data_IF_637529259975
#
_entry.id   IF_637529259975
#
_cell.length_a   1.000
_cell.length_b   1.000
_cell.length_c   1.000
_cell.angle_alpha   90.00
_cell.angle_beta   90.00
_cell.angle_gamma   90.00
#
_symmetry.space_group_name_H-M   'P 1'
#
loop_
_entity.id
_entity.type
_entity.pdbx_description
1 polymer ?
#
# COMPACT_ATOMS: atom_id res chain seq x y z
N UNK A 1 12.11 -11.04 -14.02
CA UNK A 1 11.20 -10.21 -13.22
C UNK A 1 11.41 -9.00 -13.29
N UNK A 2 11.28 -8.52 -14.47
CA UNK A 2 10.99 -6.85 -14.55
C UNK A 2 10.82 -6.42 -13.16
N UNK A 3 10.98 -5.57 -12.05
CA UNK A 3 10.00 -4.83 -11.34
C UNK A 3 9.98 -3.41 -12.56
N UNK A 4 8.46 -3.79 -12.92
CA UNK A 4 8.00 -2.31 -13.13
C UNK A 4 8.08 -1.53 -12.57
N UNK A 5 9.43 -0.73 -12.55
CA UNK A 5 9.40 1.00 -12.14
C UNK A 5 8.57 1.66 -13.41
N UNK A 6 7.55 2.16 -12.71
CA UNK A 6 7.02 3.13 -13.58
C UNK A 6 7.90 4.32 -13.71
N UNK A 7 8.10 4.31 -15.41
CA UNK A 7 9.15 5.42 -15.79
C UNK A 7 8.68 6.92 -15.44
N UNK A 8 10.09 7.20 -14.50
CA UNK A 8 9.95 8.64 -13.54
C UNK A 8 10.28 8.65 -12.48
N UNK A 9 10.37 7.56 -11.97
CA UNK A 9 10.90 7.12 -10.31
C UNK A 9 12.50 6.23 -10.30
N UNK A 10 13.55 7.34 -10.47
CA UNK A 10 14.84 6.97 -10.53
C UNK A 10 15.29 6.38 -9.20
N UNK A 11 14.97 5.31 -8.74
CA UNK A 11 15.01 5.12 -7.35
C UNK A 11 16.20 3.31 -7.33
N UNK A 12 17.08 3.31 -7.09
CA UNK A 12 17.73 2.04 -6.97
C UNK A 12 17.07 1.22 -6.51
N UNK A 13 16.98 0.08 -7.15
CA UNK A 13 17.00 -1.17 -6.14
C UNK A 13 17.51 -2.03 -5.71
N UNK A 14 18.02 -2.36 -4.44
CA UNK A 14 19.35 -3.08 -3.73
C UNK A 14 19.11 -4.44 -4.21
N UNK A 15 20.09 -5.26 -4.69
CA UNK A 15 20.20 -6.30 -5.33
C UNK A 15 19.71 -7.62 -4.37
N UNK A 16 19.17 -8.38 -4.45
CA UNK A 16 19.36 -9.30 -3.38
C UNK A 16 20.78 -10.11 -3.00
N UNK A 17 21.11 -10.01 -2.04
CA UNK A 17 22.43 -11.49 -1.08
C UNK A 17 22.05 -12.03 -1.15
N UNK A 18 22.74 -12.92 -2.12
CA UNK A 18 22.83 -14.60 -1.64
C UNK A 18 23.50 -14.49 -0.51
N UNK A 19 21.70 -15.25 0.66
CA UNK A 19 22.84 -15.85 1.70
C UNK A 19 23.36 -16.79 1.69
N UNK A 20 25.20 -17.00 2.11
CA UNK A 20 25.57 -18.22 2.07
C UNK A 20 25.28 -19.14 3.92
N UNK A 21 24.81 -20.39 2.64
CA UNK A 21 24.07 -20.60 4.59
C UNK A 21 22.37 -21.53 4.52
N UNK A 22 22.29 -22.31 5.19
CA UNK A 22 20.82 -22.67 5.13
C UNK A 22 19.57 -21.56 4.95
N UNK A 23 19.25 -21.03 4.74
CA UNK A 23 18.49 -19.89 4.58
C UNK A 23 16.83 -20.21 5.05
N UNK A 24 16.77 -19.63 6.01
CA UNK A 24 14.69 -19.97 6.79
C UNK A 24 14.08 -19.71 5.75
N UNK A 25 13.28 -20.64 5.42
CA UNK A 25 11.87 -20.45 4.27
C UNK A 25 10.77 -19.53 5.17
N UNK A 26 10.54 -18.41 4.19
CA UNK A 26 9.62 -17.21 4.54
C UNK A 26 8.10 -17.73 4.15
N UNK A 27 6.96 -17.40 4.58
CA UNK A 27 5.78 -17.81 4.49
C UNK A 27 5.33 -15.97 4.33
N UNK A 28 4.54 -16.10 2.98
CA UNK A 28 3.79 -14.70 2.76
C UNK A 28 2.19 -14.53 2.96
N UNK A 29 1.78 -13.55 3.45
CA UNK A 29 0.30 -13.51 4.11
C UNK A 29 -0.80 -13.93 2.39
N UNK A 30 -1.61 -15.03 2.00
CA UNK A 30 -1.86 -15.18 0.93
C UNK A 30 -1.59 -15.97 -0.06
N UNK A 31 -0.06 -15.91 0.33
CA UNK A 31 0.91 -17.12 -1.00
C UNK A 31 0.73 -18.48 -0.54
N UNK A 32 0.35 -19.14 -0.98
CA UNK A 32 0.57 -20.85 -0.44
C UNK A 32 1.93 -21.15 -0.86
N UNK A 33 2.79 -21.66 0.61
CA UNK A 33 4.43 -22.64 0.59
C UNK A 33 4.80 -21.47 1.45
N UNK A 34 5.98 -21.76 1.56
CA UNK A 34 7.03 -21.55 1.99
C UNK A 34 7.97 -21.37 0.84
N UNK A 35 8.99 -20.00 0.99
CA UNK A 35 10.06 -20.28 -0.51
C UNK A 35 11.62 -19.25 0.28
N UNK A 36 12.65 -18.90 -0.02
CA UNK A 36 13.48 -18.23 0.01
C UNK A 36 13.03 -16.75 0.20
N UNK A 37 13.19 -16.37 1.38
CA UNK A 37 13.19 -14.57 1.21
C UNK A 37 13.95 -13.64 0.08
N UNK A 38 13.38 -12.62 -0.21
CA UNK A 38 13.60 -12.15 -1.13
C UNK A 38 13.83 -10.46 -0.61
N UNK A 39 14.72 -9.53 0.03
CA UNK A 39 14.27 -8.07 0.90
C UNK A 39 14.48 -7.67 -0.61
N UNK A 40 13.16 -6.74 -0.48
CA UNK A 40 13.64 -5.44 -1.35
C UNK A 40 13.15 -4.04 -0.83
N UNK A 41 14.02 -3.39 -1.03
CA UNK A 41 14.08 -1.78 -0.54
C UNK A 41 14.23 -1.16 -1.77
N UNK A 42 12.98 -0.09 -1.54
CA UNK A 42 13.23 1.39 -2.90
C UNK A 42 13.57 2.43 -1.71
N UNK A 43 14.69 2.94 -1.96
CA UNK A 43 15.72 4.24 -2.16
C UNK A 43 14.80 5.58 -1.96
N UNK A 44 14.25 6.47 -1.60
CA UNK A 44 13.76 7.41 -1.44
C UNK A 44 12.61 7.26 -2.77
N UNK A 45 11.52 6.76 -1.95
CA UNK A 45 10.33 6.07 -2.34
C UNK A 45 9.39 7.24 -3.21
N UNK A 46 9.92 8.28 -2.59
CA UNK A 46 8.91 9.45 -3.45
C UNK A 46 10.07 10.33 -4.55
N UNK A 47 11.12 10.05 -4.59
CA UNK A 47 11.85 10.70 -5.74
C UNK A 47 12.10 11.92 -5.73
N UNK A 48 11.87 13.06 -6.96
CA UNK A 48 11.97 14.15 -6.32
C UNK A 48 10.44 14.99 -6.26
N UNK A 49 9.60 14.55 -5.76
CA UNK A 49 8.49 15.15 -5.54
C UNK A 49 8.23 14.90 -3.59
N UNK A 50 7.55 15.37 -3.05
CA UNK A 50 7.37 15.83 -2.03
C UNK A 50 6.41 14.54 -1.26
N UNK A 51 7.32 14.12 -0.22
CA UNK A 51 6.31 12.68 0.66
C UNK A 51 4.92 13.24 0.82
N UNK A 52 5.02 14.32 0.94
CA UNK A 52 3.28 14.83 1.32
C UNK A 52 2.85 15.80 0.57
N UNK A 53 2.47 15.58 -1.08
CA UNK A 53 2.22 16.92 -1.92
C UNK A 53 1.19 18.04 -1.70
N UNK A 54 0.67 18.22 -0.31
CA UNK A 54 0.13 19.12 0.10
C UNK A 54 0.78 19.99 1.39
N UNK A 55 2.17 19.31 1.67
CA UNK A 55 2.99 19.37 3.20
C UNK A 55 1.59 19.12 4.06
N UNK A 56 0.83 18.28 4.20
CA UNK A 56 0.07 18.32 5.33
C UNK A 56 -0.10 16.83 5.65
N UNK A 57 -0.15 16.81 7.10
CA UNK A 57 -0.18 14.87 7.38
C UNK A 57 -1.75 15.10 7.28
N UNK A 58 -2.72 15.83 7.26
CA UNK A 58 -4.07 15.57 7.21
C UNK A 58 -4.72 16.43 6.49
N UNK A 59 -5.79 16.22 5.34
CA UNK A 59 -6.22 17.71 4.44
C UNK A 59 -7.73 16.83 4.56
N UNK A 60 -8.54 17.87 4.24
CA UNK A 60 -9.84 17.63 4.17
C UNK A 60 -10.45 17.45 2.39
N UNK A 61 -11.02 16.54 2.15
CA UNK A 61 -11.43 16.48 1.18
C UNK A 61 -13.11 16.45 0.48
N UNK A 62 -13.71 16.97 -0.55
CA UNK A 62 -15.19 17.24 0.06
C UNK A 62 -16.08 15.92 -1.05
N UNK A 63 -16.73 15.57 -0.54
CA UNK A 63 -17.60 14.58 -1.52
C UNK A 63 -19.08 15.56 -2.15
N UNK A 64 -19.44 14.74 -3.05
CA UNK A 64 -20.89 15.36 -3.83
C UNK A 64 -21.88 16.28 -2.99
N UNK A 65 -21.75 15.00 -2.02
CA UNK A 65 -23.40 14.99 -0.86
C UNK A 65 -23.14 16.50 -0.02
N UNK A 66 -21.60 17.15 -0.27
CA UNK A 66 -21.23 18.44 0.72
C UNK A 66 -20.75 17.77 2.02
N UNK A 67 -20.43 16.17 2.11
CA UNK A 67 -20.08 16.06 3.42
C UNK A 67 -18.58 15.73 2.92
N UNK A 68 -17.34 15.92 4.14
CA UNK A 68 -15.90 15.43 3.76
C UNK A 68 -15.65 14.60 5.11
N UNK A 69 -14.31 14.42 3.96
CA UNK A 69 -13.74 13.15 4.59
C UNK A 69 -12.07 13.34 4.84
N UNK A 70 -11.61 13.38 6.13
CA UNK A 70 -10.19 13.55 6.11
C UNK A 70 -9.19 12.96 5.56
N UNK A 71 -8.60 13.07 4.98
CA UNK A 71 -7.47 12.04 4.07
C UNK A 71 -5.90 12.26 4.04
N UNK A 72 -4.90 11.22 4.61
CA UNK A 72 -3.40 11.75 4.48
C UNK A 72 -3.29 11.04 3.17
N UNK A 73 -2.64 12.41 2.20
CA UNK A 73 -1.95 11.50 0.77
C UNK A 73 -0.69 11.85 0.94
N UNK A 74 0.07 10.59 0.23
CA UNK A 74 1.10 10.58 0.28
C UNK A 74 1.87 9.89 -1.66
N UNK A 75 2.75 10.49 -1.39
CA UNK A 75 3.63 9.81 -3.27
C UNK A 75 4.91 9.41 -3.02
N UNK A 76 4.34 8.17 -2.53
CA UNK A 76 6.13 7.30 -2.06
C UNK A 76 5.06 5.64 -2.66
N UNK A 77 6.49 5.40 -3.61
CA UNK A 77 5.94 3.99 -4.09
C UNK A 77 4.70 4.50 -5.57
N UNK A 78 3.74 4.01 -4.84
CA UNK A 78 2.32 4.65 -6.03
C UNK A 78 1.79 5.89 -4.92
N UNK A 79 1.30 7.24 -5.96
CA UNK A 79 0.24 7.84 -5.35
C UNK A 79 -0.86 7.12 -4.72
N UNK A 80 -0.80 7.63 -3.35
CA UNK A 80 -2.44 7.18 -2.42
C UNK A 80 -2.60 7.65 -1.33
N UNK A 81 -4.05 7.45 -0.96
CA UNK A 81 -4.81 8.06 -0.37
C UNK A 81 -5.15 7.40 0.97
N UNK A 82 -5.03 8.09 1.96
CA UNK A 82 -5.26 6.93 3.29
C UNK A 82 -6.51 7.99 4.00
N UNK A 83 -7.47 7.28 4.43
CA UNK A 83 -8.62 7.00 4.87
C UNK A 83 -9.40 6.26 6.17
N UNK A 84 -9.61 7.47 7.34
CA UNK A 84 -10.37 5.88 8.13
C UNK A 84 -11.39 5.30 7.54
N UNK A 85 -11.36 3.98 8.15
CA UNK A 85 -12.65 2.83 7.82
C UNK A 85 -13.85 3.69 8.27
N UNK A 86 -14.04 4.15 9.36
CA UNK A 86 -15.10 4.48 10.01
C UNK A 86 -15.61 5.79 9.93
N UNK A 87 -15.11 6.54 8.52
CA UNK A 87 -15.57 7.92 8.10
C UNK A 87 -16.01 7.26 6.98
N UNK A 88 -16.03 6.02 5.89
CA UNK A 88 -17.13 5.89 5.41
C UNK A 88 -18.15 4.62 5.88
N UNK A 89 -18.11 4.31 7.18
CA UNK A 89 -19.32 3.50 7.51
C UNK A 89 -18.11 2.10 7.46
N UNK A 90 -17.09 1.41 7.08
CA UNK A 90 -16.31 0.47 7.54
C UNK A 90 -15.93 0.07 8.29
N UNK A 91 -15.87 -0.91 9.09
CA UNK A 91 -15.03 -1.80 10.44
C UNK A 91 -13.21 -1.68 9.75
N UNK A 92 -13.13 -1.72 8.51
CA UNK A 92 -11.61 -1.90 8.40
C UNK A 92 -11.40 -3.13 8.49
N UNK A 93 -11.79 -4.44 8.79
CA UNK A 93 -11.54 -5.80 8.52
C UNK A 93 -12.10 -6.61 7.36
N UNK A 94 -13.47 -5.77 6.96
CA UNK A 94 -14.04 -6.46 5.59
C UNK A 94 -13.14 -7.47 4.28
N UNK A 95 -13.20 -8.24 4.19
CA UNK A 95 -13.10 -8.95 3.00
C UNK A 95 -13.70 -8.64 1.95
N UNK A 96 -12.96 -8.83 0.41
CA UNK A 96 -13.48 -8.12 -0.49
C UNK A 96 -14.85 -8.99 -1.25
N UNK A 97 -15.18 -9.97 -0.36
CA UNK A 97 -16.31 -10.90 -0.40
C UNK A 97 -17.79 -9.85 0.47
N UNK A 98 -17.21 -9.52 1.12
CA UNK A 98 -18.12 -8.70 2.36
C UNK A 98 -18.70 -7.48 1.66
N UNK A 99 -17.45 -6.52 1.00
CA UNK A 99 -17.31 -5.24 0.21
C UNK A 99 -19.14 -4.97 -0.51
N UNK A 100 -19.62 -4.16 -0.02
CA UNK A 100 -20.66 -2.99 -0.51
C UNK A 100 -20.08 -2.31 -1.67
N UNK A 101 -19.72 -3.15 -2.93
CA UNK A 101 -19.33 -2.31 -3.32
C UNK A 101 -20.04 -0.80 -4.62
N UNK A 102 -21.24 -1.60 -4.58
CA UNK A 102 -21.89 0.13 -5.09
C UNK A 102 -22.13 1.24 -4.16
N UNK A 103 -21.73 1.00 -2.89
CA UNK A 103 -21.66 2.02 -2.20
C UNK A 103 -20.50 2.61 -1.92
N UNK A 104 -19.15 1.51 -1.88
CA UNK A 104 -17.85 1.88 -2.05
C UNK A 104 -16.95 2.60 -3.14
N UNK A 105 -17.23 1.86 -4.47
CA UNK A 105 -17.01 2.19 -5.52
C UNK A 105 -17.11 3.60 -5.75
N UNK A 106 -18.19 4.27 -5.71
CA UNK A 106 -18.60 5.79 -5.93
C UNK A 106 -17.88 6.42 -4.94
N UNK A 107 -17.52 6.39 -3.82
CA UNK A 107 -16.46 6.89 -2.55
C UNK A 107 -15.16 7.28 -2.83
N UNK A 108 -14.92 5.73 -3.79
CA UNK A 108 -12.97 5.44 -4.18
C UNK A 108 -13.01 6.81 -5.23
N UNK A 109 -14.32 6.54 -6.15
CA UNK A 109 -13.87 7.67 -7.46
C UNK A 109 -13.92 8.94 -7.11
N UNK A 110 -15.26 9.51 -6.00
CA UNK A 110 -15.22 10.81 -5.43
C UNK A 110 -13.55 11.44 -4.94
N UNK A 111 -13.20 10.44 -3.92
CA UNK A 111 -11.46 10.72 -3.16
C UNK A 111 -10.48 11.19 -4.24
N UNK A 112 -10.61 9.67 -5.61
CA UNK A 112 -9.14 9.93 -6.55
C UNK A 112 -9.68 11.22 -7.16
N UNK A 113 -11.16 11.49 -7.67
CA UNK A 113 -11.50 12.95 -8.50
C UNK A 113 -10.30 14.43 -7.56
N UNK A 114 -10.86 14.13 -6.30
CA UNK A 114 -10.77 15.22 -5.72
C UNK A 114 -9.34 15.24 -5.39
N UNK A 115 -8.34 14.36 -4.90
CA UNK A 115 -7.00 14.11 -4.44
C UNK A 115 -6.13 14.14 -5.97
N UNK A 116 -6.42 13.87 -6.87
CA UNK A 116 -5.69 13.66 -8.34
C UNK A 116 -5.19 15.17 -8.31
N UNK A 117 -5.85 16.02 -8.29
CA UNK A 117 -4.86 17.57 -8.59
C UNK A 117 -3.98 17.71 -8.06
N UNK A 118 -4.12 17.16 -6.28
CA UNK A 118 -3.31 17.66 -5.48
C UNK A 118 -1.87 16.68 -5.20
N UNK A 119 -2.05 15.94 -5.83
CA UNK A 119 -0.73 14.94 -6.70
C UNK A 119 0.03 15.48 -8.01
N UNK A 120 -0.75 16.18 -8.96
CA UNK A 120 -0.50 16.66 -10.13
C UNK A 120 -0.76 15.50 -11.31
N UNK A 121 -1.78 14.60 -10.82
CA UNK A 121 -2.12 13.78 -11.78
C UNK A 121 -3.37 13.90 -12.19
N UNK A 122 -3.43 13.34 -13.62
CA UNK A 122 -4.97 12.99 -13.86
C UNK A 122 -5.07 11.53 -13.35
N UNK A 123 -6.57 11.41 -13.74
CA UNK A 123 -7.31 10.48 -12.92
C UNK A 123 -7.12 9.23 -13.92
N UNK A 124 -6.93 8.25 -13.59
CA UNK A 124 -6.61 6.99 -14.58
C UNK A 124 -6.70 5.89 -13.61
N UNK A 125 -5.46 5.08 -13.27
CA UNK A 125 -5.50 3.82 -12.67
C UNK A 125 -5.02 4.78 -11.18
N UNK A 126 -4.48 5.70 -10.74
CA UNK A 126 -4.43 6.61 -10.05
C UNK A 126 -5.11 7.94 -9.70
N UNK A 127 -4.59 8.30 -8.14
CA UNK A 127 -3.87 7.67 -6.88
C UNK A 127 -5.05 6.30 -6.55
N UNK A 128 -4.21 5.88 -5.95
CA UNK A 128 -5.22 4.59 -4.99
C UNK A 128 -5.87 5.55 -3.51
N UNK A 129 -6.81 4.38 -3.55
CA UNK A 129 -7.59 4.69 -2.16
C UNK A 129 -7.20 3.42 -0.99
N UNK A 130 -6.78 3.78 0.24
CA UNK A 130 -6.58 2.93 1.17
C UNK A 130 -7.49 3.26 2.67
N UNK A 131 -8.12 2.70 2.77
CA UNK A 131 -9.49 2.55 3.98
C UNK A 131 -8.48 1.80 5.31
N UNK A 132 -8.23 2.61 6.18
CA UNK A 132 -7.39 2.45 7.87
C UNK A 132 -8.17 2.49 9.00
N UNK A 133 -8.00 1.31 9.74
CA UNK A 133 -8.77 1.30 10.91
C UNK A 133 -7.22 0.81 12.09
N UNK A 134 -7.88 0.74 13.36
CA UNK A 134 -7.00 0.34 14.39
C UNK A 134 -6.95 -1.09 14.35
N UNK A 135 -6.14 -1.65 14.88
CA UNK A 135 -6.07 -2.80 15.22
C UNK A 135 -7.25 -3.90 15.73
N UNK A 136 -7.73 -4.78 15.06
CA UNK A 136 -8.84 -5.76 15.30
C UNK A 136 -8.83 -7.58 14.74
N UNK A 137 -9.35 -8.04 16.04
CA UNK A 137 -9.83 -9.25 14.89
C UNK A 137 -10.14 -9.39 13.56
N UNK A 138 -9.80 -10.52 12.68
CA UNK A 138 -10.49 -10.47 11.95
C UNK A 138 -9.96 -12.00 11.43
N UNK A 139 -11.02 -12.88 10.24
CA UNK A 139 -10.69 -13.77 9.57
C UNK A 139 -10.17 -13.73 7.81
N UNK A 140 -9.32 -14.41 7.98
CA UNK A 140 -8.66 -14.02 6.25
C UNK A 140 -9.06 -14.76 5.27
N UNK A 141 -9.24 -14.38 3.80
CA UNK A 141 -9.71 -14.69 3.27
C UNK A 141 -9.92 -16.67 2.57
N UNK A 142 -8.45 -17.29 3.62
CA UNK A 142 -8.09 -18.47 3.77
C UNK A 142 -8.68 -19.03 5.10
N UNK A 143 -9.65 -18.32 5.93
CA UNK A 143 -10.08 -18.82 6.87
C UNK A 143 -9.20 -18.50 8.05
N UNK A 144 -8.02 -18.26 7.90
CA UNK A 144 -7.04 -18.02 9.19
C UNK A 144 -7.52 -17.09 10.52
N UNK A 145 -8.15 -17.46 11.64
CA UNK A 145 -8.06 -16.16 12.00
C UNK A 145 -6.63 -15.09 13.06
N UNK A 146 -6.50 -13.84 12.93
CA UNK A 146 -5.88 -13.06 13.54
C UNK A 146 -6.08 -12.38 14.54
N UNK A 147 -5.75 -12.51 15.33
CA UNK A 147 -5.75 -11.23 16.42
C UNK A 147 -5.31 -10.20 16.18
N UNK A 148 -6.10 -9.11 16.88
CA UNK A 148 -5.43 -7.46 16.94
C UNK A 148 -4.08 -7.69 17.63
N UNK A 149 -3.26 -8.34 18.05
CA UNK A 149 -1.66 -8.06 18.85
C UNK A 149 -1.08 -8.49 17.41
N UNK A 150 -1.14 -8.89 16.09
CA UNK A 150 -0.11 -9.42 15.05
C UNK A 150 -0.20 -8.41 14.50
N UNK A 151 -0.64 -7.15 14.22
CA UNK A 151 -0.92 -6.29 13.39
C UNK A 151 -1.10 -4.67 14.47
N UNK A 152 -0.34 -3.61 13.55
CA UNK A 152 0.02 -2.94 13.67
C UNK A 152 -1.41 -1.60 13.54
N UNK A 153 -2.35 -2.06 12.74
CA UNK A 153 -3.50 -1.87 11.92
C UNK A 153 -3.79 -2.11 10.98
N UNK A 154 -5.16 -2.29 10.47
CA UNK A 154 -5.79 -2.80 9.71
C UNK A 154 -5.74 -1.79 8.24
N UNK A 155 -5.60 -2.30 7.01
CA UNK A 155 -5.68 -1.55 6.05
C UNK A 155 -6.37 -1.94 4.48
N UNK A 156 -6.93 -1.64 4.26
CA UNK A 156 -7.89 -2.06 2.52
C UNK A 156 -7.62 -1.27 1.44
N UNK A 157 -6.98 -1.41 0.49
CA UNK A 157 -6.43 -0.73 -0.67
C UNK A 157 -7.00 -1.02 -1.86
N UNK A 158 -7.34 -0.45 -2.83
CA UNK A 158 -8.33 -0.20 -3.87
C UNK A 158 -7.76 -0.67 -5.00
N UNK A 159 -7.97 -1.65 -6.07
CA UNK A 159 -7.75 -1.38 -6.97
C UNK A 159 -8.39 -1.50 -8.02
N UNK A 160 -8.29 -1.05 -9.44
CA UNK A 160 -9.59 -0.21 -10.49
C UNK A 160 -10.62 -1.90 -10.18
N UNK A 161 -12.32 -1.19 -9.49
CA UNK A 161 -13.46 -2.09 -9.34
C UNK A 161 -13.73 -2.63 -7.93
N UNK A 162 -12.56 -2.65 -7.44
CA UNK A 162 -12.48 -3.68 -6.00
C UNK A 162 -11.66 -3.23 -4.89
N UNK A 163 -11.78 -3.74 -4.20
CA UNK A 163 -10.39 -4.00 -3.09
C UNK A 163 -9.58 -4.91 -3.49
N UNK A 164 -8.62 -4.55 -3.08
CA UNK A 164 -7.26 -5.86 -3.36
C UNK A 164 -7.42 -6.90 -2.35
N UNK A 165 -7.12 -8.29 -2.73
CA UNK A 165 -7.39 -9.22 -2.12
C UNK A 165 -6.44 -9.45 -1.11
N UNK A 166 -5.10 -9.34 -1.41
CA UNK A 166 -4.28 -8.99 -0.27
C UNK A 166 -3.77 -7.45 0.11
N UNK A 167 -2.50 -7.17 -0.49
CA UNK A 167 -2.16 -5.63 -0.12
C UNK A 167 -0.74 -5.35 -1.39
N UNK A 168 -1.19 -4.11 -1.78
CA UNK A 168 0.06 -3.85 -2.98
C UNK A 168 1.16 -3.24 -2.54
N UNK A 169 1.93 -3.98 -3.10
CA UNK A 169 3.50 -3.82 -3.23
C UNK A 169 4.18 -2.29 -2.39
N UNK A 170 3.65 -1.63 -3.63
CA UNK A 170 3.69 -0.14 -3.78
C UNK A 170 2.91 0.75 -2.51
N UNK A 171 2.27 0.35 -2.30
CA UNK A 171 0.34 0.58 -1.24
C UNK A 171 1.20 0.11 0.00
N UNK A 172 2.43 -0.76 0.08
CA UNK A 172 2.71 -1.27 1.52
C UNK A 172 3.65 0.12 1.64
N UNK A 173 4.73 0.52 0.54
CA UNK A 173 5.60 1.52 0.59
C UNK A 173 4.77 2.77 1.37
N UNK A 174 3.58 3.01 0.54
CA UNK A 174 2.76 4.42 1.22
C UNK A 174 2.48 4.45 2.27
N UNK A 175 1.83 3.25 3.23
CA UNK A 175 1.17 3.30 4.34
C UNK A 175 2.91 2.82 5.28
N UNK A 176 3.70 2.42 5.03
CA UNK A 176 4.58 2.53 5.71
C UNK A 176 5.68 3.74 6.17
N UNK A 177 5.46 4.23 4.93
CA UNK A 177 6.02 6.17 5.11
C UNK A 177 4.81 6.87 5.51
N UNK A 178 3.88 6.52 5.24
CA UNK A 178 2.26 7.28 6.09
C UNK A 178 2.70 7.08 7.40
N UNK A 179 2.62 5.83 8.34
CA UNK A 179 2.78 5.50 9.52
C UNK A 179 3.84 6.07 10.74
N UNK A 180 4.38 6.78 9.88
CA UNK A 180 6.10 7.24 10.20
C UNK A 180 5.40 8.98 10.30
N UNK A 181 4.84 9.46 9.64
CA UNK A 181 4.20 10.77 9.49
C UNK A 181 3.12 11.45 10.79
N UNK A 182 3.76 12.26 12.31
CA UNK A 182 2.75 12.55 12.96
C UNK A 182 1.56 13.08 12.26
N UNK A 183 0.35 12.72 13.24
CA UNK A 183 -1.25 12.83 12.85
C UNK A 183 -1.67 12.99 11.55
N UNK A 184 -0.92 12.09 10.79
CA UNK A 184 -1.59 11.19 9.78
C UNK A 184 -2.70 10.34 10.41
N UNK A 185 -3.33 9.81 9.05
CA UNK A 185 -4.78 8.67 9.55
C UNK A 185 -3.93 7.48 9.84
N UNK A 186 -2.89 6.89 8.98
CA UNK A 186 -2.61 5.82 9.38
C UNK A 186 -1.57 5.66 11.05
N UNK A 187 -1.08 7.13 11.12
CA UNK A 187 0.01 7.26 12.15
C UNK A 187 -1.08 6.86 13.78
N UNK A 188 -2.49 7.70 13.80
CA UNK A 188 -3.26 7.53 14.47
C UNK A 188 -4.13 6.40 14.64
N UNK A 189 -4.06 5.44 13.56
CA UNK A 189 -4.80 4.10 13.99
C UNK A 189 -3.45 3.41 14.88
N UNK A 190 -2.41 3.67 14.83
CA UNK A 190 -1.28 2.90 15.28
C UNK A 190 -0.94 2.58 16.81
N UNK A 191 -1.63 2.21 17.86
CA UNK A 191 -1.32 2.30 19.23
C UNK A 191 0.22 2.57 19.65
N UNK A 192 0.24 3.62 20.34
CA UNK A 192 1.39 4.69 20.75
C UNK A 192 2.51 3.38 21.10
N UNK A 193 2.48 2.23 22.22
CA UNK A 193 3.55 1.60 21.96
C UNK A 193 4.61 0.40 21.03
N UNK A 194 3.40 0.34 19.71
CA UNK A 194 3.62 -0.41 18.66
C UNK A 194 4.33 0.96 17.64
N UNK A 195 4.56 2.03 17.83
CA UNK A 195 5.46 3.12 17.05
C UNK A 195 6.62 2.85 16.73
N UNK A 196 6.89 2.80 15.36
CA UNK A 196 8.12 2.40 15.20
C UNK A 196 8.34 2.27 13.52
N UNK A 197 9.99 1.56 13.15
CA UNK A 197 10.12 1.71 11.64
C UNK A 197 9.44 0.86 11.27
N UNK A 198 9.38 -0.66 12.15
CA UNK A 198 8.67 -1.82 11.43
C UNK A 198 7.19 -1.64 11.30
N UNK A 199 6.30 -1.97 10.60
CA UNK A 199 4.88 -1.46 10.33
C UNK A 199 4.32 -3.29 10.06
N UNK A 200 2.92 -3.62 10.57
CA UNK A 200 2.67 -4.82 10.84
C UNK A 200 1.38 -4.74 10.25
N UNK A 201 1.34 -4.50 8.87
CA UNK A 201 -0.07 -4.51 7.99
C UNK A 201 -1.62 -5.85 8.12
N UNK A 202 -2.39 -5.54 8.64
CA UNK A 202 -3.33 -6.48 8.60
C UNK A 202 -4.44 -6.19 7.82
N UNK A 203 -4.18 -7.41 6.58
CA UNK A 203 -4.89 -7.31 4.89
C UNK A 203 -5.59 -8.53 4.79
N UNK A 204 -6.89 -8.27 3.46
CA UNK A 204 -7.38 -9.58 4.03
C UNK A 204 -6.72 -10.68 3.32
N UNK A 205 -5.82 -11.07 2.99
CA UNK A 205 -5.02 -12.06 3.19
C UNK A 205 -4.01 -12.69 4.21
N UNK A 206 -3.85 -11.91 5.34
CA UNK A 206 -3.48 -11.88 6.66
C UNK A 206 -2.36 -10.94 6.87
N UNK A 207 -1.62 -10.91 7.49
CA UNK A 207 -0.42 -9.40 8.27
C UNK A 207 1.12 -9.71 6.95
N UNK A 208 0.97 -8.73 6.87
CA UNK A 208 2.65 -8.55 6.11
C UNK A 208 3.36 -7.36 7.28
N UNK A 209 4.51 -7.53 6.96
CA UNK A 209 5.72 -6.38 7.53
C UNK A 209 6.18 -5.52 6.42
N UNK A 210 6.09 -4.72 7.21
CA UNK A 210 7.21 -3.33 6.10
C UNK A 210 7.36 -2.08 7.02
N UNK A 211 9.05 -2.42 6.57
CA UNK A 211 9.92 -1.04 7.04
C UNK A 211 9.92 0.25 6.65
N UNK A 212 9.95 1.25 7.29
CA UNK A 212 10.03 2.04 6.51
C UNK A 212 11.34 3.50 7.44
N UNK A 213 11.97 4.13 6.51
CA UNK A 213 12.92 5.02 7.36
C UNK A 213 12.16 6.37 6.55
N UNK A 214 11.37 7.90 7.82
CA UNK A 214 10.99 8.61 7.33
C UNK A 214 11.53 9.47 7.86
N UNK A 215 12.09 10.85 7.92
CA UNK A 215 12.65 11.71 8.96
C UNK A 215 12.09 13.13 8.47
N UNK A 216 12.29 14.02 9.42
CA UNK A 216 11.47 15.18 9.16
C UNK A 216 13.02 16.48 9.02
N UNK A 217 13.08 17.32 8.63
CA UNK A 217 13.89 18.49 8.40
C UNK A 217 12.98 19.86 7.88
N UNK A 218 13.57 20.77 8.45
CA UNK A 218 13.00 22.29 8.39
C UNK A 218 12.89 22.61 6.95
N UNK A 219 14.02 22.36 6.20
CA UNK A 219 14.46 22.57 4.99
C UNK A 219 13.90 21.67 3.85
N UNK A 220 13.45 20.11 4.40
CA UNK A 220 12.71 19.28 3.42
C UNK A 220 11.35 19.29 4.03
N UNK A 221 11.00 18.94 4.99
CA UNK A 221 9.68 18.32 5.63
C UNK A 221 10.13 17.42 5.71
N UNK A 222 8.73 16.30 5.62
CA UNK A 222 8.79 15.16 5.87
C UNK A 222 9.53 14.16 4.30
N UNK A 223 10.37 13.21 4.31
CA UNK A 223 11.18 12.91 3.51
C UNK A 223 11.73 11.40 3.34
N UNK A 224 11.21 10.16 2.68
CA UNK A 224 11.63 9.14 3.47
C UNK A 224 12.92 8.43 2.56
N UNK A 225 13.77 8.16 3.14
CA UNK A 225 15.09 7.61 3.27
C UNK A 225 14.78 6.32 2.21
N UNK A 226 14.57 5.18 2.77
CA UNK A 226 13.85 4.14 2.20
C UNK A 226 12.74 3.32 2.64
N UNK A 227 11.96 2.28 2.10
CA UNK A 227 11.20 1.64 2.79
C UNK A 227 11.15 -0.09 2.18
N UNK A 228 11.20 -0.76 2.86
CA UNK A 228 11.33 -2.01 2.23
C UNK A 228 10.74 -3.20 3.05
N UNK A 229 10.30 -4.09 1.93
CA UNK A 229 10.02 -5.78 2.44
C UNK A 229 10.55 -6.67 1.99
N UNK A 230 9.91 -7.71 2.98
CA UNK A 230 10.00 -9.28 2.30
C UNK A 230 9.34 -10.17 0.96
N UNK A 231 9.69 -10.38 0.66
CA UNK A 231 9.14 -11.09 -0.69
C UNK A 231 9.66 -12.52 -1.10
N UNK A 232 9.05 -13.36 -2.19
CA UNK A 232 9.47 -14.69 -2.05
C UNK A 232 9.18 -14.66 -4.00
N UNK A 233 9.91 -15.33 -4.81
CA UNK A 233 9.94 -15.65 -6.01
C UNK A 233 10.11 -17.07 -6.64
N UNK A 234 9.42 -17.72 -7.76
CA UNK A 234 9.69 -19.00 -8.28
C UNK A 234 9.74 -18.90 -9.59
N UNK A 235 9.96 -20.17 -10.27
CA UNK A 235 9.22 -20.49 -11.60
C UNK A 235 8.26 -20.73 -11.48
N UNK A 236 7.11 -20.55 -12.31
CA UNK A 236 5.81 -21.50 -12.22
C UNK A 236 6.25 -22.32 -14.00
N UNK A 237 6.69 -21.63 -15.26
CA UNK A 237 7.01 -21.79 -16.40
C UNK A 237 8.14 -21.87 -16.54
N UNK A 238 8.78 -22.69 -17.98
CA UNK A 238 9.82 -22.28 -18.74
C UNK A 238 9.58 -22.73 -19.82
N UNK A 239 9.34 -21.70 -21.16
CA UNK A 239 8.89 -22.40 -22.41
C UNK A 239 8.68 -21.74 -23.86
N UNK A 240 8.20 -21.51 -24.65
CA UNK A 240 8.09 -20.64 -25.86
C UNK A 240 6.27 -20.69 -25.51
N UNK A 241 6.32 -19.28 -25.86
CA UNK A 241 4.69 -18.50 -26.02
C UNK A 241 4.91 -18.29 -27.78
N UNK A 242 3.63 -19.12 -28.00
CA UNK A 242 3.64 -19.06 -29.66
C UNK A 242 2.33 -17.48 -29.67
N UNK A 243 2.70 -16.82 -30.67
CA UNK A 243 1.24 -15.50 -31.00
C UNK A 243 1.08 -15.80 -32.21
N UNK A 244 -0.47 -15.99 -32.62
CA UNK A 244 -0.80 -15.52 -34.18
C UNK A 244 -0.17 -14.56 -35.28
N UNK A 245 0.06 -14.59 -36.45
CA UNK A 245 1.14 -13.97 -37.20
C UNK A 245 -0.46 -13.00 -37.34
N UNK A 246 -0.03 -11.90 -36.60
CA UNK A 246 -1.19 -10.36 -37.03
C UNK A 246 -1.08 -10.44 -38.52
N UNK A 247 -1.52 -10.60 -39.32
CA UNK A 247 -1.94 -9.66 -40.96
C UNK A 247 -1.93 -8.51 -40.69
N UNK A 248 -1.32 -7.63 -40.95
CA UNK A 248 -2.10 -6.00 -41.01
C UNK A 248 -3.07 -6.48 -41.82
N UNK A 249 -3.97 -5.60 -41.85
CA UNK A 249 -5.33 -5.56 -42.57
C UNK A 249 -4.72 -4.83 -43.54
N UNK A 250 -4.75 -4.63 -44.88
CA UNK A 250 -4.32 -3.90 -46.20
C UNK A 250 -4.81 -2.42 -45.94
#
# INVERSE_FOLDING_TARGET
MNVHVPRGVDAPILEAEEAEGEVPLLSLAGIPGREPPIYVELLEPHGSKPLLPTGQATNVLQLQDGSHIEATLVTAGNPTIFVSSQAVGLQGHELPSEMDYSRILPIVDQLRAQAAPLFGIEVSDQPRVSFVAEPAFYTTTAGDEIDAGAMDLLSRISTPGRIHHAFTGTGSIAIACAAQVEQSIPWRCIPESRRGNLLRVGHPGGVMEIKADVRHSDSRGWHAVGAGFERTSRYLMRGDVFIPRLERAP
#
